data_IF_936717337130
#
_entry.id   IF_936717337130
#
_cell.length_a   1.000
_cell.length_b   1.000
_cell.length_c   1.000
_cell.angle_alpha   90.00
_cell.angle_beta   90.00
_cell.angle_gamma   90.00
#
_symmetry.space_group_name_H-M   'P 1'
#
loop_
_entity.id
_entity.type
_entity.pdbx_description
1 polymer ?
#
# COMPACT_ATOMS: atom_id res chain seq x y z
N UNK A 1 -22.00 -40.15 8.70
CA UNK A 1 -21.19 -39.35 7.64
C UNK A 1 -21.20 -37.68 7.43
N UNK A 2 -21.48 -36.90 8.36
CA UNK A 2 -22.05 -35.89 8.35
C UNK A 2 -20.51 -35.30 8.91
N UNK A 3 -20.50 -35.66 10.60
CA UNK A 3 -19.40 -35.79 11.13
C UNK A 3 -17.71 -35.75 10.07
N UNK A 4 -17.72 -36.82 9.22
CA UNK A 4 -16.31 -36.61 8.21
C UNK A 4 -16.69 -36.21 7.57
N UNK A 5 -17.58 -35.39 6.76
CA UNK A 5 -17.99 -33.93 6.38
C UNK A 5 -17.19 -32.63 6.45
N UNK A 6 -17.51 -32.25 8.05
CA UNK A 6 -17.03 -31.22 8.93
C UNK A 6 -15.84 -30.98 9.14
N UNK A 7 -15.33 -32.38 9.32
CA UNK A 7 -13.56 -32.61 9.90
C UNK A 7 -13.38 -32.56 8.32
N UNK A 8 -13.52 -32.60 7.24
CA UNK A 8 -12.74 -32.76 6.18
C UNK A 8 -12.13 -31.42 5.83
N UNK A 9 -13.63 -30.62 5.97
CA UNK A 9 -13.46 -29.05 5.89
C UNK A 9 -13.32 -28.41 6.71
N UNK A 10 -13.04 -28.86 8.10
CA UNK A 10 -12.20 -27.81 9.15
C UNK A 10 -10.73 -27.70 8.90
N UNK A 11 -10.42 -29.33 8.12
CA UNK A 11 -8.77 -29.48 7.74
C UNK A 11 -8.72 -28.47 6.53
N UNK A 12 -9.37 -28.90 5.48
CA UNK A 12 -9.03 -27.97 3.89
C UNK A 12 -9.44 -26.54 4.26
N UNK A 13 -10.34 -26.03 5.23
CA UNK A 13 -10.14 -24.38 6.10
C UNK A 13 -9.00 -23.79 6.76
N UNK A 14 -8.46 -24.71 7.44
CA UNK A 14 -7.23 -24.82 8.33
C UNK A 14 -6.09 -24.57 7.28
N UNK A 15 -6.08 -25.84 6.30
CA UNK A 15 -4.77 -25.34 5.51
C UNK A 15 -4.73 -23.84 4.70
N UNK A 16 -5.65 -23.79 4.02
CA UNK A 16 -6.14 -22.18 3.32
C UNK A 16 -5.90 -21.12 4.39
N UNK A 17 -6.32 -21.29 5.23
CA UNK A 17 -5.89 -20.19 6.61
C UNK A 17 -4.15 -20.20 6.78
N UNK A 18 -3.63 -21.10 6.98
CA UNK A 18 -2.36 -21.26 7.11
C UNK A 18 -1.56 -20.74 6.21
N UNK A 19 -2.14 -21.02 4.27
CA UNK A 19 -1.74 -20.35 2.94
C UNK A 19 -1.54 -18.44 3.39
N UNK A 20 -2.82 -18.43 3.77
CA UNK A 20 -3.05 -16.92 4.07
C UNK A 20 -2.20 -16.10 5.25
N UNK A 21 -1.75 -17.38 6.24
CA UNK A 21 -1.19 -16.43 7.73
C UNK A 21 0.23 -16.50 7.12
N UNK A 22 0.42 -17.27 6.43
CA UNK A 22 2.13 -17.07 5.68
C UNK A 22 2.41 -15.84 4.96
N UNK A 23 1.15 -15.62 4.54
CA UNK A 23 1.30 -14.82 3.00
C UNK A 23 1.36 -13.39 3.74
N UNK A 24 0.63 -12.99 4.60
CA UNK A 24 0.28 -12.10 5.29
C UNK A 24 1.49 -11.79 6.11
N UNK A 25 2.46 -12.97 6.62
CA UNK A 25 3.74 -12.29 7.23
C UNK A 25 4.63 -12.51 6.05
N UNK A 26 4.65 -12.23 4.95
CA UNK A 26 5.69 -12.41 3.93
C UNK A 26 5.34 -10.89 3.53
N UNK A 27 4.04 -10.44 3.23
CA UNK A 27 3.49 -9.17 2.86
C UNK A 27 3.91 -7.72 3.86
N UNK A 28 3.73 -8.31 5.13
CA UNK A 28 4.14 -7.13 6.22
C UNK A 28 5.88 -7.24 5.96
N UNK A 29 6.91 -8.24 5.94
CA UNK A 29 8.16 -7.76 5.70
C UNK A 29 8.25 -7.24 4.08
N UNK A 30 7.56 -7.27 3.04
CA UNK A 30 7.82 -6.24 2.02
C UNK A 30 7.16 -5.12 2.38
N UNK A 31 6.24 -4.75 3.20
CA UNK A 31 5.82 -3.57 3.75
C UNK A 31 6.57 -3.21 4.11
N UNK A 32 7.12 -3.39 5.46
CA UNK A 32 8.24 -2.82 6.30
C UNK A 32 9.49 -2.86 5.57
N UNK A 33 10.01 -3.47 4.72
CA UNK A 33 11.33 -3.40 3.68
C UNK A 33 10.56 -2.04 2.51
N UNK A 34 9.83 -1.58 2.46
CA UNK A 34 9.33 -0.44 1.42
C UNK A 34 9.25 0.65 2.36
N UNK A 35 8.77 0.67 3.42
CA UNK A 35 9.10 1.55 4.67
C UNK A 35 10.33 2.09 4.60
N UNK A 36 11.11 1.07 5.24
CA UNK A 36 13.10 1.57 5.06
C UNK A 36 13.53 2.10 3.71
N UNK A 37 13.07 1.31 2.63
CA UNK A 37 13.59 2.47 1.53
C UNK A 37 12.95 3.85 1.32
N UNK A 38 11.26 4.12 1.77
CA UNK A 38 10.92 5.43 1.61
C UNK A 38 11.20 6.31 2.87
N UNK A 39 11.91 5.85 3.59
CA UNK A 39 12.38 6.62 4.98
C UNK A 39 14.34 6.91 4.57
N UNK A 40 14.91 6.05 3.90
CA UNK A 40 16.51 6.41 3.68
C UNK A 40 16.80 6.97 1.96
N UNK A 41 15.39 6.95 1.34
CA UNK A 41 15.88 7.43 0.11
C UNK A 41 16.43 7.00 -0.90
N UNK A 42 16.04 5.52 -0.78
CA UNK A 42 16.89 4.39 -2.04
C UNK A 42 15.88 4.35 -3.06
N UNK A 43 15.41 5.18 -3.93
CA UNK A 43 14.82 4.92 -5.33
C UNK A 43 14.84 3.80 -5.90
N UNK A 44 16.04 3.38 -6.15
CA UNK A 44 16.05 2.14 -7.14
C UNK A 44 16.00 1.06 -6.66
N UNK A 45 15.47 1.14 -5.49
CA UNK A 45 15.40 -0.29 -5.01
C UNK A 45 13.80 -0.16 -4.37
N UNK A 46 13.51 0.75 -4.81
CA UNK A 46 11.85 1.05 -4.76
C UNK A 46 11.04 0.68 -5.16
N UNK A 47 11.64 0.47 -6.66
CA UNK A 47 10.75 -0.06 -8.34
C UNK A 47 10.92 -1.35 -8.05
N UNK A 48 11.30 -2.07 -7.76
CA UNK A 48 11.13 -3.76 -7.38
C UNK A 48 10.24 -4.06 -6.56
N UNK A 49 10.15 -3.50 -5.28
CA UNK A 49 9.82 -3.56 -3.99
C UNK A 49 7.73 -3.47 -4.59
N UNK A 50 7.55 -2.08 -5.54
CA UNK A 50 6.48 -2.16 -5.91
C UNK A 50 5.72 -2.67 -6.37
N UNK A 51 6.81 -3.41 -7.63
CA UNK A 51 6.28 -4.85 -8.43
C UNK A 51 5.82 -6.00 -7.47
N UNK A 52 6.28 -6.23 -6.53
CA UNK A 52 5.83 -7.39 -5.55
C UNK A 52 5.11 -6.90 -4.71
N UNK A 53 4.69 -5.76 -4.24
CA UNK A 53 3.31 -5.51 -3.73
C UNK A 53 2.16 -5.21 -4.71
N UNK A 54 2.67 -5.15 -6.05
CA UNK A 54 1.23 -5.37 -6.74
C UNK A 54 1.05 -6.84 -7.08
N UNK A 55 2.05 -7.96 -7.40
CA UNK A 55 1.62 -9.08 -7.27
C UNK A 55 0.92 -9.28 -5.75
N UNK A 56 0.99 -8.89 -4.84
CA UNK A 56 0.75 -9.80 -3.93
C UNK A 56 -0.75 -8.40 -3.54
N UNK A 57 -1.07 -7.80 -4.13
CA UNK A 57 -2.74 -6.93 -4.75
C UNK A 57 -3.73 -7.90 -5.10
N UNK A 58 -3.20 -8.78 -6.59
CA UNK A 58 -3.81 -9.38 -7.25
C UNK A 58 -3.93 -11.01 -6.35
N UNK A 59 -2.62 -11.37 -5.11
CA UNK A 59 -3.07 -12.22 -4.67
C UNK A 59 -4.22 -12.16 -3.46
N UNK A 60 -4.23 -11.34 -3.02
CA UNK A 60 -5.28 -11.26 -2.05
C UNK A 60 -6.68 -10.98 -2.90
N UNK A 61 -6.79 -10.65 -3.88
CA UNK A 61 -8.02 -11.01 -4.21
C UNK A 61 -8.78 -12.56 -5.02
N UNK A 62 -7.31 -13.49 -4.84
CA UNK A 62 -7.22 -14.86 -5.61
C UNK A 62 -7.71 -15.45 -4.02
N UNK A 63 -7.35 -15.05 -3.01
CA UNK A 63 -7.32 -15.92 -1.70
C UNK A 63 -9.23 -15.41 -1.38
N UNK A 64 -9.54 -14.41 -0.97
CA UNK A 64 -11.00 -13.46 -1.10
C UNK A 64 -11.82 -14.41 -1.88
N UNK A 65 -11.20 -15.04 -3.03
CA UNK A 65 -12.51 -16.42 -3.95
C UNK A 65 -12.66 -16.94 -3.74
N UNK A 66 -11.28 -17.64 -2.86
CA UNK A 66 -10.90 -18.99 -2.85
C UNK A 66 -11.53 -19.25 -1.05
N UNK A 67 -11.72 -18.37 -0.69
CA UNK A 67 -12.81 -18.37 0.94
C UNK A 67 -13.93 -18.39 0.32
N UNK A 68 -14.51 -17.99 -0.47
CA UNK A 68 -15.93 -17.27 -0.77
C UNK A 68 -16.47 -18.56 -1.23
N UNK A 69 -15.75 -18.99 -2.33
CA UNK A 69 -16.14 -20.54 -2.75
C UNK A 69 -16.22 -21.37 -2.08
N UNK A 70 -15.33 -21.53 -0.95
CA UNK A 70 -15.78 -22.74 -0.06
C UNK A 70 -16.70 -22.33 0.78
N UNK A 71 -17.53 -21.49 1.37
CA UNK A 71 -18.30 -21.09 1.54
C UNK A 71 -19.70 -20.89 1.30
N UNK A 72 -19.82 -20.84 -0.47
CA UNK A 72 -20.82 -20.68 -1.18
C UNK A 72 -21.30 -22.63 -1.40
N UNK A 73 -19.87 -23.09 -1.59
CA UNK A 73 -20.74 -24.81 -1.75
C UNK A 73 -21.68 -25.18 -0.56
N UNK A 74 -21.17 -25.09 0.51
CA UNK A 74 -22.26 -25.26 1.97
C UNK A 74 -22.44 -24.16 3.19
N UNK A 75 -22.77 -23.39 2.80
CA UNK A 75 -22.60 -22.54 3.97
C UNK A 75 -22.82 -22.68 5.08
N UNK A 76 -23.85 -23.85 5.43
CA UNK A 76 -23.79 -24.19 6.68
C UNK A 76 -23.00 -24.98 7.19
N UNK A 77 -22.27 -26.38 6.76
CA UNK A 77 -21.35 -27.14 6.80
C UNK A 77 -19.85 -25.86 7.35
N UNK A 78 -20.21 -24.78 6.53
CA UNK A 78 -18.52 -23.90 6.57
C UNK A 78 -18.63 -23.06 7.82
N UNK A 79 -19.84 -22.95 8.47
CA UNK A 79 -20.31 -22.13 9.74
C UNK A 79 -19.52 -22.63 10.80
N UNK A 80 -20.25 -24.38 10.52
CA UNK A 80 -19.87 -25.35 11.70
C UNK A 80 -18.24 -25.51 11.45
N UNK A 81 -17.33 -25.72 10.49
CA UNK A 81 -16.24 -25.57 10.37
C UNK A 81 -15.04 -24.52 11.23
N UNK A 82 -16.08 -23.02 10.52
CA UNK A 82 -15.43 -22.02 11.02
C UNK A 82 -15.83 -21.96 12.76
N UNK A 83 -16.68 -22.51 12.96
CA UNK A 83 -16.52 -22.22 14.79
C UNK A 83 -15.90 -22.67 15.41
N UNK A 84 -14.40 -24.18 15.14
CA UNK A 84 -13.64 -24.85 15.37
C UNK A 84 -12.73 -23.61 16.04
N UNK A 85 -12.65 -23.69 17.19
CA UNK A 85 -11.67 -23.28 18.33
C UNK A 85 -10.27 -23.24 17.11
N UNK A 86 -9.51 -24.25 16.70
CA UNK A 86 -8.09 -23.63 15.78
C UNK A 86 -8.58 -22.38 14.68
N UNK A 87 -9.57 -23.22 13.82
CA UNK A 87 -10.09 -22.21 12.92
C UNK A 87 -9.87 -20.53 13.46
N UNK A 88 -10.88 -20.49 14.37
CA UNK A 88 -10.85 -18.73 15.19
C UNK A 88 -9.80 -18.61 15.38
N UNK A 89 -8.85 -19.47 16.31
CA UNK A 89 -7.42 -18.99 16.62
C UNK A 89 -6.53 -18.50 15.60
N UNK A 90 -6.44 -18.97 14.28
CA UNK A 90 -5.95 -18.57 12.78
C UNK A 90 -6.13 -17.69 12.43
N UNK A 91 -7.38 -17.52 12.38
CA UNK A 91 -8.53 -16.38 11.39
C UNK A 91 -7.49 -15.44 12.66
N UNK A 92 -7.82 -15.47 14.17
CA UNK A 92 -7.84 -14.11 14.94
C UNK A 92 -6.06 -13.84 14.45
N UNK A 93 -4.80 -14.72 14.66
CA UNK A 93 -3.92 -14.28 13.96
C UNK A 93 -3.77 -13.59 12.61
N UNK A 94 -4.55 -13.97 11.39
CA UNK A 94 -4.57 -13.53 10.19
C UNK A 94 -5.23 -11.81 10.41
N UNK A 95 -5.78 -11.67 11.33
CA UNK A 95 -6.72 -10.45 11.72
C UNK A 95 -5.90 -9.48 12.73
N UNK A 96 -4.82 -9.87 13.71
CA UNK A 96 -3.73 -9.18 14.10
C UNK A 96 -2.49 -8.60 12.49
N UNK A 97 -2.41 -9.50 12.10
CA UNK A 97 -1.19 -8.99 10.80
C UNK A 97 -1.67 -8.24 9.84
N UNK A 98 -3.10 -8.42 9.49
CA UNK A 98 -3.47 -7.85 8.88
C UNK A 98 -3.47 -6.27 9.00
N UNK A 99 -4.07 -5.64 10.22
CA UNK A 99 -4.15 -4.61 11.29
C UNK A 99 -2.69 -3.89 11.16
N UNK A 100 -1.55 -4.72 11.36
CA UNK A 100 -0.11 -4.22 11.19
C UNK A 100 0.24 -4.33 9.78
N UNK A 101 -0.20 -4.72 8.71
CA UNK A 101 0.35 -4.46 7.43
C UNK A 101 -0.62 -3.53 7.19
N UNK A 102 -1.78 -2.65 7.47
CA UNK A 102 -2.82 -1.62 7.27
C UNK A 102 -1.58 -0.81 8.06
N UNK A 103 -1.26 -0.25 9.51
CA UNK A 103 -0.36 0.49 9.90
C UNK A 103 0.63 0.84 9.34
N UNK A 104 1.50 -0.61 8.97
CA UNK A 104 2.72 -0.05 7.95
C UNK A 104 2.61 0.64 6.33
N UNK A 105 1.70 0.19 5.93
CA UNK A 105 0.98 1.06 4.57
C UNK A 105 0.81 2.57 4.56
N UNK A 106 -0.34 2.80 6.29
CA UNK A 106 -0.04 4.31 6.24
C UNK A 106 1.27 4.98 6.72
N UNK A 107 2.34 4.48 7.44
CA UNK A 107 3.32 5.04 7.63
C UNK A 107 4.43 5.16 6.18
N UNK A 108 3.83 4.53 5.22
CA UNK A 108 4.22 4.63 4.08
C UNK A 108 3.71 5.44 3.22
N UNK A 109 2.77 5.50 3.41
CA UNK A 109 1.63 7.07 2.46
C UNK A 109 2.21 8.43 3.21
N UNK A 110 2.72 8.36 4.42
CA UNK A 110 2.72 9.14 5.21
C UNK A 110 4.00 9.87 4.59
N UNK A 111 5.38 8.82 4.78
CA UNK A 111 6.50 9.35 4.12
C UNK A 111 6.78 9.75 2.31
N UNK A 112 6.04 8.84 2.18
CA UNK A 112 5.83 9.11 0.08
C UNK A 112 4.82 10.46 0.04
N UNK A 113 3.87 11.30 0.58
CA UNK A 113 3.10 11.95 0.64
C UNK A 113 4.39 13.36 0.71
N UNK A 114 4.75 13.30 2.37
CA UNK A 114 5.96 14.42 2.84
C UNK A 114 6.52 14.22 1.53
N UNK A 115 7.35 13.33 1.35
CA UNK A 115 8.06 13.81 -0.13
C UNK A 115 7.82 14.18 -0.98
N UNK A 116 6.67 13.73 -1.58
CA UNK A 116 5.75 14.71 -3.00
C UNK A 116 5.49 16.27 -2.45
N UNK A 117 5.14 16.37 -1.02
CA UNK A 117 4.89 17.78 -1.03
C UNK A 117 6.22 19.00 -0.85
N UNK A 118 7.32 18.20 -0.50
CA UNK A 118 9.08 18.71 -0.75
C UNK A 118 9.19 19.30 -1.98
N UNK A 119 8.76 18.14 -2.83
CA UNK A 119 9.21 18.54 -4.09
C UNK A 119 8.19 19.52 -4.71
N UNK A 120 6.64 19.68 -4.49
CA UNK A 120 5.73 20.69 -4.89
C UNK A 120 6.06 22.01 -4.41
N UNK A 121 6.80 22.23 -3.30
CA UNK A 121 7.30 23.26 -2.54
C UNK A 121 8.34 23.91 -3.48
N UNK A 122 9.26 23.00 -3.47
CA UNK A 122 10.30 23.24 -4.40
C UNK A 122 10.32 23.91 -5.85
N UNK A 123 9.12 23.17 -6.66
CA UNK A 123 8.93 23.72 -7.83
C UNK A 123 7.66 25.06 -7.92
N UNK A 124 7.71 25.35 -6.53
CA UNK A 124 6.77 26.68 -6.36
C UNK A 124 7.36 27.94 -6.29
N UNK A 125 8.40 27.70 -5.71
CA UNK A 125 9.45 28.28 -5.04
C UNK A 125 10.23 28.97 -6.70
N UNK A 126 10.83 27.43 -7.35
CA UNK A 126 11.45 28.07 -8.71
C UNK A 126 10.99 29.04 -9.47
N UNK A 127 9.42 28.50 -9.51
CA UNK A 127 8.31 29.05 -10.19
C UNK A 127 8.16 30.94 -9.83
N UNK A 128 8.23 31.04 -8.84
CA UNK A 128 8.33 32.40 -8.29
C UNK A 128 9.57 33.06 -8.84
N UNK A 129 10.57 32.10 -8.23
CA UNK A 129 11.63 33.31 -8.86
C UNK A 129 12.10 33.17 -10.11
N UNK A 130 11.33 32.45 -11.16
CA UNK A 130 10.92 33.30 -12.81
C UNK A 130 10.27 34.08 -13.14
N UNK A 131 9.49 34.30 -12.25
CA UNK A 131 8.50 35.37 -12.03
C UNK A 131 9.58 36.64 -11.44
N UNK A 132 10.42 36.86 -10.87
CA UNK A 132 10.77 37.66 -10.62
C UNK A 132 12.16 38.17 -11.51
N UNK A 133 12.78 36.85 -11.91
CA UNK A 133 13.32 37.09 -13.28
C UNK A 133 12.59 38.46 -14.35
N UNK A 134 11.81 37.51 -14.56
CA UNK A 134 10.83 38.13 -15.81
C UNK A 134 10.46 40.04 -15.30
N UNK A 135 10.20 40.36 -13.72
CA UNK A 135 10.31 41.76 -13.55
C UNK A 135 11.57 42.47 -13.54
N UNK A 136 12.51 41.76 -13.08
CA UNK A 136 13.97 42.69 -14.05
C UNK A 136 14.43 42.80 -15.28
N UNK A 137 13.85 41.69 -15.67
CA UNK A 137 14.03 41.91 -17.44
C UNK A 137 13.14 42.65 -18.16
N UNK A 138 12.17 43.04 -17.34
CA UNK A 138 11.30 44.19 -18.45
C UNK A 138 11.21 45.61 -17.26
N UNK A 139 12.67 46.19 -16.34
CA UNK A 139 12.48 47.05 -16.03
C UNK A 139 14.34 47.21 -16.83
N UNK A 140 14.89 46.81 -17.62
CA UNK A 140 15.93 46.84 -18.68
C UNK A 140 15.08 47.55 -19.81
N UNK A 141 13.78 47.16 -20.30
CA UNK A 141 13.08 47.20 -21.59
C UNK A 141 12.62 48.89 -21.46
N UNK A 142 12.94 49.20 -20.08
CA UNK A 142 11.96 50.94 -20.09
C UNK A 142 13.46 51.91 -21.00
N UNK A 143 12.18 52.16 -22.43
CA UNK A 143 13.38 53.23 -23.34
C UNK A 143 13.69 54.61 -22.27
N UNK A 144 15.02 54.76 -22.16
CA UNK A 144 15.32 56.35 -21.28
C UNK A 144 15.09 57.14 -22.23
N UNK A 145 14.31 58.16 -21.59
CA UNK A 145 13.79 59.59 -21.80
C UNK A 145 14.47 59.78 -23.26
N UNK A 146 13.24 60.23 -24.51
CA UNK A 146 14.03 61.08 -25.40
C UNK A 146 13.34 62.58 -24.79
N UNK A 147 14.33 63.05 -24.15
CA UNK A 147 14.10 64.38 -24.07
C UNK A 147 15.00 64.88 -24.57
N UNK A 148 14.60 65.42 -25.90
CA UNK A 148 15.25 66.45 -27.02
C UNK A 148 14.32 67.78 -27.15
N UNK A 149 15.40 68.67 -26.53
CA UNK A 149 15.16 70.36 -26.32
C UNK A 149 14.79 70.70 -28.33
N UNK A 150 13.66 71.50 -28.18
CA UNK A 150 14.05 73.10 -28.60
C UNK A 150 12.72 73.66 -28.99
#
# INVERSE_FOLDING_TARGET
MEYNAINNLEQELLRVLKEEYSFYQSLYILIDKQRDLLKFEKEDKLLEVYTEIERCHRRIQESEQKVTALRGDNPKLFNLAASAPEVKKVAQCIITLIRKNLELVKENEEYATNRHDRVKEALKELQHSAKIVRYIRDLEVAPQFVDKKH
#
